data_IF_286389394937
#
_entry.id   IF_286389394937
#
_cell.length_a   1.000
_cell.length_b   1.000
_cell.length_c   1.000
_cell.angle_alpha   90.00
_cell.angle_beta   90.00
_cell.angle_gamma   90.00
#
_symmetry.space_group_name_H-M   'P 1'
#
loop_
_entity.id
_entity.type
_entity.pdbx_description
1 polymer ?
#
# COMPACT_ATOMS: atom_id res chain seq x y z
N UNK A 1 -1.01 -115.07 39.57
CA UNK A 1 -0.94 -114.09 38.30
C UNK A 1 -1.11 -112.30 39.03
N UNK A 2 -1.84 -112.18 39.84
CA UNK A 2 -2.92 -110.91 40.25
C UNK A 2 -2.05 -110.09 40.84
N UNK A 3 -1.24 -110.05 41.86
CA UNK A 3 -0.63 -109.25 42.89
C UNK A 3 0.41 -108.10 41.55
N UNK A 4 1.84 -108.94 40.75
CA UNK A 4 2.40 -108.33 40.45
C UNK A 4 1.70 -107.33 39.08
N UNK A 5 0.95 -107.72 38.35
CA UNK A 5 0.32 -106.41 37.22
C UNK A 5 -0.06 -105.58 38.18
N UNK A 6 -0.85 -105.55 39.42
CA UNK A 6 -1.27 -104.24 40.06
C UNK A 6 0.16 -103.68 40.24
N UNK A 7 0.59 -104.02 40.94
CA UNK A 7 2.00 -103.57 41.45
C UNK A 7 2.55 -102.86 40.05
N UNK A 8 2.99 -103.33 38.66
CA UNK A 8 3.38 -103.10 37.82
C UNK A 8 2.20 -101.68 37.41
N UNK A 9 1.18 -101.52 37.18
CA UNK A 9 -0.01 -100.87 36.32
C UNK A 9 0.35 -99.30 37.77
N UNK A 10 -0.15 -99.97 39.14
CA UNK A 10 0.42 -98.80 40.13
C UNK A 10 2.21 -98.32 39.89
N UNK A 11 2.96 -98.93 39.42
CA UNK A 11 4.41 -98.25 39.17
C UNK A 11 4.50 -97.39 37.41
N UNK A 12 3.44 -97.88 36.83
CA UNK A 12 3.71 -97.05 35.55
C UNK A 12 2.54 -95.59 35.53
N UNK A 13 1.31 -95.79 36.42
CA UNK A 13 0.68 -94.37 37.02
C UNK A 13 1.72 -93.26 37.55
N UNK A 14 2.34 -94.15 38.48
CA UNK A 14 3.04 -92.93 38.77
C UNK A 14 4.80 -92.37 38.45
N UNK A 15 5.35 -93.22 37.87
CA UNK A 15 6.15 -93.11 37.55
C UNK A 15 5.59 -91.47 36.19
N UNK A 16 4.81 -91.99 35.55
CA UNK A 16 3.82 -91.43 34.29
C UNK A 16 3.55 -89.76 35.48
N UNK A 17 2.61 -89.66 36.25
CA UNK A 17 2.75 -88.40 37.29
C UNK A 17 3.48 -88.46 37.47
N UNK A 18 5.17 -88.35 37.62
CA UNK A 18 6.18 -87.96 37.83
C UNK A 18 6.83 -87.16 36.68
N UNK A 19 6.54 -87.98 35.61
CA UNK A 19 7.15 -87.37 34.36
C UNK A 19 6.45 -86.29 33.66
N UNK A 20 5.22 -86.16 34.12
CA UNK A 20 4.02 -85.09 33.46
C UNK A 20 4.27 -83.73 34.77
N UNK A 21 4.69 -83.81 36.01
CA UNK A 21 5.25 -83.28 37.01
C UNK A 21 6.16 -82.25 36.46
N UNK A 22 7.00 -83.46 36.03
CA UNK A 22 8.41 -82.84 35.64
C UNK A 22 8.27 -81.75 34.23
N UNK A 23 7.98 -82.10 33.18
CA UNK A 23 7.68 -81.73 31.94
C UNK A 23 6.28 -80.59 32.52
N UNK A 24 5.93 -80.30 33.31
CA UNK A 24 4.94 -78.96 33.90
C UNK A 24 5.79 -77.99 34.43
N UNK A 25 6.83 -78.65 35.54
CA UNK A 25 7.94 -77.59 35.64
C UNK A 25 9.09 -77.20 34.81
N UNK A 26 9.40 -77.62 34.17
CA UNK A 26 10.26 -77.58 32.63
C UNK A 26 9.31 -76.15 31.89
N UNK A 27 8.23 -76.03 31.78
CA UNK A 27 7.82 -75.34 30.79
C UNK A 27 7.69 -74.17 31.79
N UNK A 28 7.09 -74.29 32.85
CA UNK A 28 6.99 -73.53 34.67
C UNK A 28 8.57 -72.09 34.15
N UNK A 29 9.53 -72.71 34.21
CA UNK A 29 11.04 -72.39 34.17
C UNK A 29 11.15 -71.52 32.89
N UNK A 30 10.67 -72.16 31.76
CA UNK A 30 11.06 -71.63 30.44
C UNK A 30 9.98 -70.45 30.13
N UNK A 31 8.65 -70.40 30.93
CA UNK A 31 8.18 -69.27 31.31
C UNK A 31 8.14 -67.98 32.06
N UNK A 32 8.87 -68.14 33.21
CA UNK A 32 9.70 -67.60 34.03
C UNK A 32 10.92 -67.20 33.47
N UNK A 33 11.72 -67.33 32.67
CA UNK A 33 12.40 -67.18 32.12
C UNK A 33 12.29 -65.70 30.57
N UNK A 34 11.40 -66.13 30.07
CA UNK A 34 10.60 -65.45 29.14
C UNK A 34 9.90 -64.30 29.65
N UNK A 35 9.12 -64.35 31.05
CA UNK A 35 8.91 -63.19 32.05
C UNK A 35 10.16 -62.19 31.92
N UNK A 36 11.19 -62.76 32.17
CA UNK A 36 12.69 -62.11 32.93
C UNK A 36 13.10 -61.04 31.68
N UNK A 37 13.14 -61.86 30.62
CA UNK A 37 13.40 -61.08 29.23
C UNK A 37 12.38 -59.90 28.60
N UNK A 38 11.18 -60.32 28.98
CA UNK A 38 10.39 -59.36 28.51
C UNK A 38 10.55 -57.98 29.88
N UNK A 39 10.29 -58.26 30.89
CA UNK A 39 10.60 -57.48 31.94
C UNK A 39 11.77 -56.69 31.55
N UNK A 40 13.55 -57.07 31.01
CA UNK A 40 14.08 -55.86 30.92
C UNK A 40 13.51 -55.73 29.19
N UNK A 41 13.25 -56.24 28.29
CA UNK A 41 12.55 -55.52 26.79
C UNK A 41 11.69 -54.25 27.21
N UNK A 42 10.86 -54.36 28.07
CA UNK A 42 9.90 -53.53 28.50
C UNK A 42 10.37 -52.61 29.14
N UNK A 43 11.55 -52.57 29.95
CA UNK A 43 12.64 -51.43 30.93
C UNK A 43 13.05 -50.81 29.65
N UNK A 44 13.36 -51.28 29.05
CA UNK A 44 14.03 -50.64 27.67
C UNK A 44 13.58 -49.50 26.75
N UNK A 45 11.91 -50.41 27.01
CA UNK A 45 11.52 -49.75 25.55
C UNK A 45 10.72 -48.63 26.73
N UNK A 46 10.39 -48.89 28.09
CA UNK A 46 10.16 -47.48 28.95
C UNK A 46 10.91 -46.56 28.77
N UNK A 47 12.45 -46.63 28.79
CA UNK A 47 13.54 -46.13 29.01
C UNK A 47 13.40 -44.97 27.36
N UNK A 48 13.06 -45.55 26.72
CA UNK A 48 13.07 -45.20 24.80
C UNK A 48 11.81 -44.15 25.22
N UNK A 49 10.74 -44.39 25.93
CA UNK A 49 9.53 -43.41 26.00
C UNK A 49 9.89 -42.48 26.49
N UNK A 50 10.31 -42.53 27.56
CA UNK A 50 10.97 -41.38 28.58
C UNK A 50 11.85 -40.18 27.84
N UNK A 51 12.80 -41.30 26.89
CA UNK A 51 13.93 -40.18 25.98
C UNK A 51 13.03 -39.21 25.01
N UNK A 52 11.92 -40.58 24.24
CA UNK A 52 11.51 -39.68 23.28
C UNK A 52 10.23 -38.57 24.11
N UNK A 53 9.73 -38.33 25.22
CA UNK A 53 9.20 -37.66 26.15
C UNK A 53 9.94 -36.46 26.06
N UNK A 54 11.01 -36.41 26.47
CA UNK A 54 11.71 -35.36 27.16
C UNK A 54 12.42 -34.51 25.89
N UNK A 55 12.47 -35.15 24.70
CA UNK A 55 12.87 -34.58 23.57
C UNK A 55 11.50 -33.70 23.04
N UNK A 56 10.98 -34.86 23.00
CA UNK A 56 9.41 -33.72 22.75
C UNK A 56 8.87 -32.63 23.57
N UNK A 57 9.15 -32.79 24.74
CA UNK A 57 9.40 -31.18 25.91
C UNK A 57 10.37 -30.24 25.48
N UNK A 58 11.50 -31.04 25.52
CA UNK A 58 12.45 -30.13 25.23
C UNK A 58 11.85 -28.60 23.68
N UNK A 59 12.05 -30.08 22.27
CA UNK A 59 11.59 -29.63 21.13
C UNK A 59 10.01 -28.32 21.28
N UNK A 60 9.04 -28.66 21.91
CA UNK A 60 7.96 -28.01 22.01
C UNK A 60 8.20 -26.48 22.69
N UNK A 61 8.67 -26.62 23.65
CA UNK A 61 9.50 -25.07 24.56
C UNK A 61 10.48 -24.31 23.73
N UNK A 62 11.07 -25.16 23.06
CA UNK A 62 12.25 -24.30 22.06
C UNK A 62 11.26 -23.24 20.95
N UNK A 63 10.63 -23.77 20.58
CA UNK A 63 9.26 -23.96 19.33
C UNK A 63 8.64 -22.76 19.91
N UNK A 64 8.60 -22.52 21.00
CA UNK A 64 7.35 -21.64 21.68
C UNK A 64 8.32 -20.28 22.22
N UNK A 65 9.53 -20.43 22.48
CA UNK A 65 9.93 -19.52 22.90
C UNK A 65 10.90 -18.67 21.36
N UNK A 66 10.86 -19.55 20.55
CA UNK A 66 11.27 -19.16 19.17
C UNK A 66 10.27 -18.51 18.32
N UNK A 67 8.69 -18.63 18.59
CA UNK A 67 7.70 -17.69 18.15
C UNK A 67 7.64 -16.58 19.14
N UNK A 68 7.68 -16.79 20.33
CA UNK A 68 7.39 -15.44 21.42
C UNK A 68 8.38 -14.39 21.06
N UNK A 69 9.99 -15.07 20.63
CA UNK A 69 10.99 -14.18 19.94
C UNK A 69 10.47 -13.39 19.26
N UNK A 70 10.02 -14.00 17.62
CA UNK A 70 9.59 -13.48 16.79
C UNK A 70 8.85 -12.79 16.71
N UNK A 71 7.72 -13.03 17.08
CA UNK A 71 6.27 -11.84 18.10
C UNK A 71 6.96 -10.73 18.52
N UNK A 72 8.00 -10.58 19.73
CA UNK A 72 8.22 -9.75 20.45
C UNK A 72 9.06 -8.83 19.62
N UNK A 73 10.17 -8.90 18.52
CA UNK A 73 10.87 -8.72 17.80
C UNK A 73 10.27 -7.66 16.71
N UNK A 74 8.67 -8.35 16.28
CA UNK A 74 7.83 -7.47 15.12
C UNK A 74 7.15 -6.28 16.17
N UNK A 75 6.63 -7.00 17.20
CA UNK A 75 6.28 -5.73 18.05
C UNK A 75 6.97 -5.01 18.58
N UNK A 76 8.22 -4.85 18.81
CA UNK A 76 9.27 -3.46 18.78
C UNK A 76 9.43 -3.05 17.59
N UNK A 77 9.13 -3.56 16.59
CA UNK A 77 9.42 -2.56 15.19
C UNK A 77 8.31 -2.07 14.77
N UNK A 78 7.32 -2.32 15.19
CA UNK A 78 6.11 -1.93 15.23
C UNK A 78 5.83 -0.64 15.87
N UNK A 79 5.79 -1.14 17.15
CA UNK A 79 6.03 0.50 18.28
C UNK A 79 7.30 1.30 17.86
N UNK A 80 8.81 1.09 17.52
CA UNK A 80 9.55 1.91 16.95
C UNK A 80 8.79 2.82 15.56
N UNK A 81 8.22 1.90 14.66
CA UNK A 81 7.38 2.60 13.29
C UNK A 81 6.24 3.95 13.85
N UNK A 82 5.67 3.27 15.14
CA UNK A 82 4.48 4.43 15.49
C UNK A 82 5.21 5.48 16.10
N UNK A 83 6.06 5.09 17.04
CA UNK A 83 7.17 6.58 17.79
C UNK A 83 7.83 7.09 16.36
N UNK A 84 8.20 7.08 15.31
CA UNK A 84 8.81 7.50 14.68
C UNK A 84 7.37 8.39 13.47
N UNK A 85 6.55 8.16 13.20
CA UNK A 85 5.04 8.44 12.60
C UNK A 85 4.68 9.78 14.11
N UNK A 86 4.24 9.43 14.93
CA UNK A 86 4.01 10.44 16.14
C UNK A 86 4.97 11.43 16.10
N UNK A 87 5.83 11.30 16.26
CA UNK A 87 7.54 11.93 15.85
C UNK A 87 7.37 12.74 14.97
N UNK A 88 6.80 12.20 13.51
CA UNK A 88 6.67 13.80 12.36
C UNK A 88 5.43 14.01 13.27
N UNK A 89 4.24 13.37 13.00
CA UNK A 89 3.13 14.31 13.20
C UNK A 89 2.89 15.31 14.18
N UNK A 90 4.30 15.31 15.70
CA UNK A 90 4.37 16.41 16.31
C UNK A 90 5.23 17.22 15.57
N UNK A 91 6.38 17.31 14.71
CA UNK A 91 7.07 17.93 13.53
C UNK A 91 6.20 18.98 12.92
N UNK A 92 5.18 18.01 11.97
CA UNK A 92 4.00 19.00 11.33
C UNK A 92 3.01 19.71 12.02
N UNK A 93 2.85 19.35 12.97
CA UNK A 93 1.47 20.04 13.93
C UNK A 93 2.41 21.57 14.03
N UNK A 94 3.72 21.16 14.28
CA UNK A 94 4.77 22.76 15.06
C UNK A 94 5.08 23.92 13.51
N UNK A 95 5.50 23.39 12.37
CA UNK A 95 5.29 23.30 11.47
C UNK A 95 4.01 24.60 10.85
N UNK A 96 2.74 23.12 10.94
CA UNK A 96 1.74 24.30 10.97
C UNK A 96 1.08 25.63 11.59
N UNK A 97 1.66 25.38 12.75
CA UNK A 97 1.46 26.51 14.14
C UNK A 97 2.12 27.82 13.42
N UNK A 98 3.57 27.66 13.27
CA UNK A 98 4.54 28.21 12.74
C UNK A 98 3.76 29.04 11.65
N UNK A 99 3.56 28.51 10.79
CA UNK A 99 2.82 28.83 9.31
C UNK A 99 1.33 29.92 10.03
N UNK A 100 0.89 29.45 10.90
CA UNK A 100 -0.78 30.01 11.01
C UNK A 100 -0.35 31.30 12.08
N UNK A 101 0.79 31.56 12.94
CA UNK A 101 1.32 32.10 13.45
C UNK A 101 1.76 33.21 12.56
N UNK A 102 2.35 33.23 11.57
CA UNK A 102 2.98 33.87 9.95
C UNK A 102 1.44 34.84 9.68
N UNK A 103 0.44 34.22 9.75
CA UNK A 103 -1.00 34.62 9.05
C UNK A 103 -1.22 35.14 10.40
N UNK A 104 -1.40 35.44 11.51
CA UNK A 104 -1.23 35.80 12.35
C UNK A 104 -0.77 37.15 12.78
N UNK A 105 0.23 37.29 12.26
CA UNK A 105 1.55 38.43 12.66
C UNK A 105 1.40 39.37 11.67
N UNK A 106 1.13 38.53 10.02
CA UNK A 106 0.60 39.91 9.05
C UNK A 106 -0.67 40.04 9.54
N UNK A 107 -0.53 42.44 9.65
CA UNK A 107 -1.90 42.72 10.09
C UNK A 107 -3.05 42.20 8.97
N UNK A 108 -3.69 41.67 9.61
CA UNK A 108 -4.91 41.16 8.53
C UNK A 108 -6.02 42.20 8.68
N UNK A 109 -5.23 43.22 7.53
CA UNK A 109 -6.31 44.06 6.99
C UNK A 109 -7.22 42.85 5.97
N UNK A 110 -8.45 42.79 6.75
CA UNK A 110 -9.28 42.43 5.99
C UNK A 110 -10.28 43.90 5.59
N UNK A 111 -9.44 44.63 4.76
CA UNK A 111 -9.99 45.74 3.82
C UNK A 111 -11.27 44.65 3.23
N UNK A 112 -12.55 44.80 3.36
CA UNK A 112 -13.60 44.47 2.53
C UNK A 112 -13.24 44.69 1.11
N UNK A 113 -12.29 44.54 0.20
CA UNK A 113 -11.51 44.23 -0.99
C UNK A 113 -12.93 44.21 -1.84
N UNK A 114 -13.54 44.86 -2.15
CA UNK A 114 -15.06 44.37 -3.31
C UNK A 114 -14.21 43.91 -4.19
N UNK A 115 -15.17 42.43 -4.72
CA UNK A 115 -14.85 41.37 -5.80
C UNK A 115 -14.55 42.46 -7.34
N UNK A 116 -13.96 41.76 -7.55
CA UNK A 116 -13.96 42.86 -9.22
C UNK A 116 -15.38 42.38 -9.98
N UNK A 117 -15.42 43.37 -10.50
CA UNK A 117 -17.10 43.24 -11.40
C UNK A 117 -16.53 42.66 -12.45
N UNK A 118 -17.19 41.91 -12.88
CA UNK A 118 -17.29 40.83 -13.85
C UNK A 118 -17.42 41.30 -15.33
N UNK A 119 -15.76 40.64 -16.39
CA UNK A 119 -15.79 41.82 -17.43
C UNK A 119 -16.83 41.39 -17.96
N UNK A 120 -17.38 42.77 -19.06
CA UNK A 120 -18.36 42.89 -20.03
C UNK A 120 -17.69 42.84 -21.08
N UNK A 121 -18.42 41.88 -21.89
CA UNK A 121 -17.51 41.96 -23.28
C UNK A 121 -17.78 42.84 -24.24
N UNK A 122 -18.20 44.48 -23.97
CA UNK A 122 -17.78 45.34 -24.50
C UNK A 122 -16.35 45.71 -24.53
N UNK A 123 -15.59 45.74 -25.36
CA UNK A 123 -14.44 45.44 -25.56
C UNK A 123 -13.79 47.11 -25.49
N UNK A 124 -12.97 47.95 -24.52
CA UNK A 124 -12.37 48.67 -25.24
C UNK A 124 -10.49 48.04 -24.29
N UNK A 125 -9.36 48.11 -24.89
CA UNK A 125 -8.44 47.52 -24.08
C UNK A 125 -8.16 48.03 -22.67
N UNK A 126 -8.48 49.63 -22.92
CA UNK A 126 -8.37 50.19 -21.38
C UNK A 126 -9.30 49.73 -20.56
N UNK A 127 -11.03 48.81 -20.81
CA UNK A 127 -11.39 48.06 -20.17
C UNK A 127 -10.65 46.92 -19.40
N UNK A 128 -10.04 46.29 -20.12
CA UNK A 128 -9.18 44.77 -19.94
C UNK A 128 -7.94 45.44 -19.14
N UNK A 129 -7.06 46.72 -19.33
CA UNK A 129 -6.28 46.85 -18.75
C UNK A 129 -6.92 47.85 -17.46
N UNK A 130 -7.68 48.07 -16.98
CA UNK A 130 -8.39 48.27 -15.33
C UNK A 130 -8.94 47.33 -15.34
N UNK A 131 -9.68 46.23 -15.88
CA UNK A 131 -10.04 45.08 -15.03
C UNK A 131 -8.67 44.06 -14.07
N UNK A 132 -7.55 44.14 -15.70
CA UNK A 132 -6.30 43.22 -15.25
C UNK A 132 -5.96 43.42 -13.84
N UNK A 133 -5.72 44.95 -13.99
CA UNK A 133 -5.32 45.62 -12.67
C UNK A 133 -6.49 45.39 -11.80
N UNK A 134 -7.26 45.82 -11.49
CA UNK A 134 -8.50 45.41 -10.44
C UNK A 134 -8.14 44.16 -9.62
N UNK A 135 -8.14 42.79 -10.75
CA UNK A 135 -7.48 41.66 -10.47
C UNK A 135 -6.67 41.31 -9.68
N UNK A 136 -5.41 42.02 -10.32
CA UNK A 136 -3.78 41.94 -9.66
C UNK A 136 -4.02 42.80 -8.00
N UNK A 137 -4.59 43.70 -8.18
CA UNK A 137 -4.77 44.10 -7.03
C UNK A 137 -5.54 43.05 -5.65
N UNK A 138 -6.63 42.93 -6.07
CA UNK A 138 -7.58 41.46 -5.86
C UNK A 138 -7.26 41.02 -4.96
N UNK A 139 -5.90 39.77 -5.59
CA UNK A 139 -5.51 38.68 -5.54
C UNK A 139 -4.08 39.75 -3.96
N UNK A 140 -3.48 40.60 -4.20
CA UNK A 140 -2.53 41.23 -3.11
C UNK A 140 -3.06 41.73 -2.25
N UNK A 141 -4.06 42.04 -2.36
CA UNK A 141 -4.90 42.69 -0.44
C UNK A 141 -5.40 41.36 -0.17
N UNK A 142 -5.66 40.31 -0.74
CA UNK A 142 -6.13 39.11 -0.52
C UNK A 142 -4.80 37.70 0.34
N UNK A 143 -3.94 38.19 0.20
CA UNK A 143 -2.51 37.32 0.12
C UNK A 143 -2.40 35.97 -0.51
N UNK A 144 -3.08 36.21 -1.63
CA UNK A 144 -2.85 35.06 -2.32
C UNK A 144 -1.46 34.93 -3.23
N UNK A 145 -0.46 35.54 -2.61
CA UNK A 145 1.13 35.81 -3.35
C UNK A 145 1.61 34.58 -3.45
N UNK A 146 1.58 33.46 -3.69
CA UNK A 146 2.25 32.33 -4.05
C UNK A 146 2.72 32.08 -5.53
N UNK A 147 3.64 31.36 -6.03
CA UNK A 147 3.80 31.36 -7.37
C UNK A 147 2.85 31.47 -8.33
N UNK A 148 1.39 30.78 -7.67
CA UNK A 148 -0.03 30.87 -8.67
C UNK A 148 0.47 32.43 -9.76
N UNK A 149 0.58 33.49 -8.38
CA UNK A 149 0.28 35.17 -9.23
C UNK A 149 1.30 35.45 -9.79
N UNK A 150 2.65 34.77 -9.78
CA UNK A 150 3.98 35.52 -10.74
C UNK A 150 3.29 34.56 -11.87
N UNK A 151 3.11 33.09 -12.32
CA UNK A 151 2.47 32.27 -13.39
C UNK A 151 1.49 33.43 -13.94
N UNK A 152 0.09 33.81 -12.97
CA UNK A 152 -0.73 34.71 -13.66
C UNK A 152 -0.41 36.28 -14.05
N UNK A 153 0.87 36.79 -13.61
CA UNK A 153 1.48 37.97 -13.55
C UNK A 153 2.01 37.78 -15.33
N UNK A 154 3.26 36.66 -15.36
CA UNK A 154 3.80 36.41 -16.63
C UNK A 154 2.62 36.16 -17.40
N UNK A 155 1.45 35.40 -17.50
CA UNK A 155 0.32 35.24 -17.90
C UNK A 155 0.18 36.24 -18.71
N UNK A 156 -0.19 37.42 -17.59
CA UNK A 156 -1.07 38.52 -18.17
C UNK A 156 -0.32 39.35 -19.17
N UNK A 157 0.87 39.10 -18.82
CA UNK A 157 2.40 39.62 -19.55
C UNK A 157 2.40 39.37 -20.73
N UNK A 158 2.43 38.41 -21.38
CA UNK A 158 1.71 37.50 -22.45
C UNK A 158 0.64 38.20 -22.72
N UNK A 159 -0.32 37.81 -22.06
CA UNK A 159 -1.51 38.32 -22.91
C UNK A 159 -1.21 39.97 -23.37
N UNK A 160 -1.14 40.90 -22.54
CA UNK A 160 -0.79 42.31 -22.56
C UNK A 160 0.09 42.60 -23.68
N UNK A 161 1.08 41.75 -23.66
CA UNK A 161 2.44 42.31 -24.90
C UNK A 161 2.16 41.48 -25.99
N UNK A 162 0.76 40.55 -26.15
CA UNK A 162 0.43 39.94 -27.35
C UNK A 162 -0.41 41.22 -28.06
N UNK A 163 0.28 42.28 -28.65
CA UNK A 163 0.05 43.42 -29.80
C UNK A 163 -0.45 42.55 -30.39
N UNK A 164 -1.55 43.28 -31.31
CA UNK A 164 -2.37 42.78 -32.55
C UNK A 164 -1.64 41.98 -33.40
N UNK A 165 -0.22 41.50 -33.58
CA UNK A 165 0.49 41.10 -34.57
C UNK A 165 1.12 39.46 -33.72
N UNK A 166 0.61 39.54 -32.67
CA UNK A 166 0.92 37.80 -31.45
C UNK A 166 -0.71 37.07 -32.18
N UNK A 167 -1.87 38.00 -31.42
CA UNK A 167 -3.55 37.44 -31.85
C UNK A 167 -3.28 37.14 -33.55
N UNK A 168 -2.86 37.46 -34.22
CA UNK A 168 -2.97 36.92 -35.64
C UNK A 168 -1.95 35.48 -35.86
N UNK A 169 -0.67 35.94 -35.38
CA UNK A 169 0.12 34.15 -35.42
C UNK A 169 -0.54 33.10 -34.89
N UNK A 170 -1.33 33.38 -33.44
CA UNK A 170 -1.90 32.57 -32.92
C UNK A 170 -3.07 31.87 -33.61
N UNK A 171 -3.90 32.99 -34.17
CA UNK A 171 -5.08 32.41 -34.79
C UNK A 171 -4.63 31.46 -36.19
N UNK A 172 -3.43 31.74 -36.98
CA UNK A 172 -2.97 31.70 -38.19
C UNK A 172 -2.11 29.91 -37.69
N UNK A 173 -1.86 29.78 -36.64
CA UNK A 173 -1.42 28.37 -36.29
C UNK A 173 -2.42 26.97 -35.94
N UNK A 174 -3.80 27.57 -35.58
CA UNK A 174 -4.79 26.59 -35.48
C UNK A 174 -5.65 26.83 -36.52
N UNK A 175 -5.28 27.06 -37.69
CA UNK A 175 -5.95 26.91 -38.89
C UNK A 175 -5.33 25.95 -39.79
N UNK A 176 -6.43 25.16 -40.44
CA UNK A 176 -5.81 24.15 -41.69
C UNK A 176 -4.79 24.50 -42.47
N UNK A 177 -3.67 23.71 -43.39
CA UNK A 177 -2.91 24.31 -43.85
C UNK A 177 -3.16 24.94 -45.06
N UNK A 178 -4.49 24.43 -45.71
CA UNK A 178 -4.70 25.28 -46.78
C UNK A 178 -5.28 26.42 -46.52
N UNK A 179 -5.90 26.57 -45.10
CA UNK A 179 -6.15 28.02 -45.02
C UNK A 179 -5.34 29.07 -44.99
N UNK A 180 -4.07 28.66 -44.30
CA UNK A 180 -3.03 29.24 -43.72
C UNK A 180 -2.62 30.06 -45.26
N UNK A 181 -2.33 28.52 -46.43
CA UNK A 181 -1.97 29.18 -47.35
C UNK A 181 -2.47 30.39 -48.77
N UNK A 182 -3.91 30.31 -48.00
CA UNK A 182 -4.77 31.27 -48.83
C UNK A 182 -4.82 33.16 -47.98
N UNK A 183 -4.98 32.92 -46.92
CA UNK A 183 -4.34 33.96 -46.36
C UNK A 183 -2.82 34.69 -46.96
N UNK A 184 -1.88 33.56 -46.98
CA UNK A 184 -0.90 34.48 -47.26
C UNK A 184 -0.39 35.20 -48.50
N UNK A 185 -1.28 34.33 -49.30
CA UNK A 185 -1.82 34.49 -51.01
C UNK A 185 -2.18 35.14 -50.94
N UNK A 186 -2.97 35.96 -50.00
CA UNK A 186 -3.59 37.22 -50.26
C UNK A 186 -3.11 38.56 -49.25
N UNK A 187 -2.05 38.31 -48.83
CA UNK A 187 -1.43 39.02 -47.94
C UNK A 187 -1.90 39.79 -47.00
N UNK A 188 -2.72 38.43 -46.29
CA UNK A 188 -3.49 39.00 -44.71
C UNK A 188 -2.57 38.98 -43.45
N UNK A 189 -2.65 39.97 -42.98
CA UNK A 189 -1.09 40.24 -41.80
C UNK A 189 -2.01 40.71 -40.30
N UNK A 190 -3.40 41.04 -40.34
CA UNK A 190 -4.23 41.35 -39.35
C UNK A 190 -5.41 40.28 -38.80
N UNK A 191 -5.77 40.16 -37.94
CA UNK A 191 -6.97 39.20 -37.21
C UNK A 191 -8.32 39.53 -37.75
N UNK A 192 -8.13 41.50 -37.65
CA UNK A 192 -9.63 41.68 -38.00
C UNK A 192 -9.75 41.29 -39.65
N UNK A 193 -8.87 41.67 -40.55
CA UNK A 193 -8.76 41.40 -42.10
C UNK A 193 -9.03 40.11 -42.14
N UNK A 194 -8.34 39.05 -41.74
CA UNK A 194 -8.41 37.48 -41.77
C UNK A 194 -9.93 37.80 -40.91
N UNK A 195 -10.59 37.73 -40.59
CA UNK A 195 -11.83 37.45 -39.66
C UNK A 195 -12.87 37.92 -40.87
N UNK A 196 -13.03 39.21 -41.61
CA UNK A 196 -13.43 39.52 -42.66
C UNK A 196 -13.35 39.11 -43.90
N UNK A 197 -12.54 38.16 -44.11
CA UNK A 197 -12.11 37.45 -45.42
C UNK A 197 -12.96 36.01 -45.02
N UNK A 198 -12.55 35.38 -44.06
CA UNK A 198 -13.48 34.07 -43.89
C UNK A 198 -15.05 34.48 -43.75
N UNK A 199 -15.54 35.49 -43.17
CA UNK A 199 -17.00 36.22 -43.40
C UNK A 199 -17.41 36.45 -44.78
N UNK A 200 -16.77 36.59 -45.60
CA UNK A 200 -16.85 37.00 -47.36
C UNK A 200 -16.84 35.44 -48.02
N UNK A 201 -16.21 34.56 -48.00
CA UNK A 201 -16.34 33.04 -47.57
C UNK A 201 -17.53 32.00 -47.68
N UNK A 202 -17.68 32.43 -46.40
CA UNK A 202 -19.17 32.01 -45.98
C UNK A 202 -20.61 32.55 -46.52
N UNK A 203 -20.20 33.58 -46.75
CA UNK A 203 -21.51 34.01 -47.63
C UNK A 203 -21.34 33.76 -49.67
N UNK A 204 -20.40 33.03 -49.85
CA UNK A 204 -20.10 32.75 -51.12
C UNK A 204 -20.50 30.88 -51.15
N UNK A 205 -20.92 30.16 -50.01
CA UNK A 205 -20.55 29.07 -49.62
C UNK A 205 -22.76 28.55 -49.96
N UNK A 206 -23.25 29.29 -50.38
CA UNK A 206 -24.85 29.26 -50.61
C UNK A 206 -24.95 28.48 -51.95
N UNK A 207 -23.85 27.29 -52.36
CA UNK A 207 -24.57 26.25 -53.18
C UNK A 207 -23.99 24.98 -52.85
N UNK A 208 -24.84 24.15 -52.04
CA UNK A 208 -24.62 22.40 -52.30
C UNK A 208 -25.32 22.27 -53.37
N UNK A 209 -24.17 21.33 -54.11
CA UNK A 209 -24.62 19.92 -55.09
C UNK A 209 -24.72 18.87 -54.58
#
# INVERSE_FOLDING_TARGET
MSKEVIENVEGMVTRGRARKASRSRDILLASEDRVVTLEESMGDANEKIDEVNDRLIDGLQSMKEQLKQYVLDYVEKLIGSDNAIEAMMTALKEEIAELKGLVAVTPKTSVDVPKPKEFKVARSIKDVDNFLWGIEQYFYAKGIIDDASKEFSECLLQISNMGEKNVFFSFMDGLKPWAKKEFQHRGVQELTKAMSLVESFAKFGGKKD
#
